data_IF_291786168115
#
_entry.id   IF_291786168115
#
_cell.length_a   1.000
_cell.length_b   1.000
_cell.length_c   1.000
_cell.angle_alpha   90.00
_cell.angle_beta   90.00
_cell.angle_gamma   90.00
#
_symmetry.space_group_name_H-M   'P 1'
#
loop_
_entity.id
_entity.type
_entity.pdbx_description
1 polymer ?
#
# COMPACT_ATOMS: atom_id res chain seq x y z
N UNK A 1 29.63 -9.04 3.42
CA UNK A 1 28.59 -7.54 3.38
C UNK A 1 27.77 -7.71 4.57
N UNK A 2 28.02 -7.17 5.58
CA UNK A 2 26.85 -7.13 6.77
C UNK A 2 25.59 -6.55 6.54
N UNK A 3 24.62 -6.94 6.04
CA UNK A 3 23.25 -6.19 5.70
C UNK A 3 22.90 -5.85 7.20
N UNK A 4 23.21 -4.52 7.81
CA UNK A 4 22.70 -3.84 8.51
C UNK A 4 21.16 -3.47 8.52
N UNK A 5 20.22 -3.95 9.91
CA UNK A 5 18.95 -3.05 9.54
C UNK A 5 18.75 -2.12 9.96
N UNK A 6 19.17 -1.53 8.93
CA UNK A 6 18.86 0.49 9.42
C UNK A 6 17.39 0.70 9.39
N UNK A 7 16.77 1.04 10.93
CA UNK A 7 16.11 0.72 11.42
C UNK A 7 16.35 2.80 11.58
N UNK A 8 15.57 3.33 10.79
CA UNK A 8 15.43 4.27 11.00
C UNK A 8 14.26 5.17 12.20
N UNK A 9 15.07 5.47 13.56
CA UNK A 9 14.93 5.77 14.77
C UNK A 9 14.40 7.52 14.50
N UNK A 10 12.85 7.57 14.46
CA UNK A 10 12.74 9.24 14.49
C UNK A 10 12.54 9.50 16.27
N UNK A 11 14.10 10.08 16.32
CA UNK A 11 13.93 10.74 17.27
C UNK A 11 13.60 11.99 17.69
N UNK A 12 12.68 12.60 17.70
CA UNK A 12 11.93 14.11 17.84
C UNK A 12 13.05 15.18 18.55
N UNK A 13 13.76 15.91 17.13
CA UNK A 13 14.65 16.62 18.14
C UNK A 13 13.39 17.96 17.10
N UNK A 14 13.08 18.66 17.54
CA UNK A 14 12.04 19.94 17.49
C UNK A 14 12.93 20.72 16.27
N UNK A 15 12.14 20.29 15.47
CA UNK A 15 12.98 20.68 13.59
C UNK A 15 11.28 22.13 13.69
N UNK A 16 12.07 23.35 13.13
CA UNK A 16 10.84 24.58 12.90
C UNK A 16 10.03 23.53 11.86
N UNK A 17 8.64 23.67 12.21
CA UNK A 17 7.41 22.96 11.88
C UNK A 17 7.53 23.86 10.25
N UNK A 18 7.89 23.26 9.09
CA UNK A 18 7.92 23.51 7.85
C UNK A 18 6.60 22.92 7.21
N UNK A 19 5.87 24.06 6.87
CA UNK A 19 4.73 23.98 6.09
C UNK A 19 4.36 22.83 5.75
N UNK A 20 3.01 22.35 6.12
CA UNK A 20 2.72 20.80 5.58
C UNK A 20 2.71 20.93 3.88
N UNK A 21 2.64 19.83 3.23
CA UNK A 21 3.04 19.77 1.67
C UNK A 21 1.12 19.29 1.05
N UNK A 22 0.53 19.06 2.34
CA UNK A 22 -0.46 19.17 2.00
C UNK A 22 -1.27 19.27 3.44
N UNK A 23 -2.62 19.46 3.38
CA UNK A 23 -3.93 19.24 4.45
C UNK A 23 -4.78 18.10 3.92
N UNK A 24 -5.51 17.34 4.60
CA UNK A 24 -6.47 16.77 4.37
C UNK A 24 -7.76 16.38 5.34
N UNK A 25 -8.64 17.11 5.22
CA UNK A 25 -9.59 17.48 6.09
C UNK A 25 -8.85 18.68 7.78
N UNK A 26 -7.83 18.84 7.18
CA UNK A 26 -7.46 19.76 8.54
C UNK A 26 -6.06 18.83 8.91
N UNK A 27 -5.79 17.35 8.98
CA UNK A 27 -5.12 17.01 9.04
C UNK A 27 -3.89 16.86 7.85
N UNK A 28 -2.32 17.42 8.81
CA UNK A 28 -1.26 17.18 7.89
C UNK A 28 -0.39 15.94 7.07
N UNK A 29 -0.09 16.38 5.89
CA UNK A 29 0.96 15.39 5.35
C UNK A 29 2.17 16.40 5.04
N UNK A 30 3.33 16.03 5.69
CA UNK A 30 4.51 16.58 5.91
C UNK A 30 5.59 16.43 4.97
N UNK A 31 6.58 17.09 4.74
CA UNK A 31 7.77 17.05 3.77
C UNK A 31 8.13 15.89 3.95
N UNK A 32 8.61 15.26 4.97
CA UNK A 32 9.31 14.18 5.79
C UNK A 32 8.24 12.86 4.91
N UNK A 33 7.29 12.60 5.61
CA UNK A 33 6.17 11.46 5.03
C UNK A 33 6.48 11.61 3.52
N UNK A 34 6.30 12.53 2.94
CA UNK A 34 6.62 12.65 1.30
C UNK A 34 7.74 12.39 0.78
N UNK A 35 9.13 12.73 1.17
CA UNK A 35 10.14 12.00 1.24
C UNK A 35 10.31 10.68 1.55
N UNK A 36 9.94 10.39 2.42
CA UNK A 36 10.17 9.00 2.70
C UNK A 36 8.97 7.86 2.17
N UNK A 37 8.13 8.36 1.49
CA UNK A 37 7.35 7.84 0.78
C UNK A 37 7.68 7.60 -0.72
N UNK A 38 8.41 8.68 -1.05
CA UNK A 38 8.87 8.67 -2.25
C UNK A 38 10.43 7.95 -2.55
N UNK A 39 11.07 8.04 -1.32
CA UNK A 39 12.74 7.55 -1.48
C UNK A 39 13.34 8.14 -2.83
N UNK A 40 12.78 9.45 -3.15
CA UNK A 40 13.87 9.84 -3.94
C UNK A 40 15.53 9.81 -3.99
N UNK A 41 15.53 10.62 -2.83
CA UNK A 41 17.04 10.26 -2.19
C UNK A 41 17.87 9.19 -2.59
N UNK A 42 17.17 7.94 -2.41
CA UNK A 42 17.74 6.58 -2.48
C UNK A 42 17.87 6.42 -3.88
N UNK A 43 16.86 6.54 -4.44
CA UNK A 43 16.67 6.55 -6.09
C UNK A 43 18.17 7.48 -6.72
N UNK A 44 18.06 8.63 -6.71
CA UNK A 44 18.67 9.67 -6.92
C UNK A 44 19.85 9.59 -6.66
N UNK A 45 20.23 8.80 -5.77
CA UNK A 45 21.54 7.97 -5.50
C UNK A 45 22.45 7.32 -5.92
N UNK A 46 20.97 6.08 -5.81
CA UNK A 46 21.70 4.36 -6.64
C UNK A 46 21.61 5.47 -8.53
N UNK A 47 20.99 5.68 -9.26
CA UNK A 47 21.01 6.27 -10.20
C UNK A 47 22.53 6.95 -10.57
N UNK A 48 22.78 7.79 -9.66
CA UNK A 48 23.98 8.55 -9.70
C UNK A 48 24.97 8.03 -10.09
N UNK A 49 25.37 7.28 -8.87
CA UNK A 49 26.18 6.04 -8.73
C UNK A 49 26.22 4.76 -9.63
N UNK A 50 25.06 4.26 -10.52
CA UNK A 50 24.85 3.51 -11.22
C UNK A 50 25.19 3.85 -12.67
N UNK A 51 24.33 5.24 -13.01
CA UNK A 51 24.05 5.58 -14.22
C UNK A 51 24.26 7.73 -14.69
N UNK A 52 25.77 7.64 -14.00
CA UNK A 52 25.93 8.88 -13.87
C UNK A 52 25.27 10.42 -15.17
N UNK A 53 25.01 9.56 -16.11
CA UNK A 53 24.87 10.42 -17.81
C UNK A 53 23.20 10.70 -17.85
N UNK A 54 22.43 9.87 -16.91
CA UNK A 54 21.14 9.44 -17.01
C UNK A 54 20.79 10.61 -15.34
N UNK A 55 21.34 10.32 -14.56
CA UNK A 55 21.47 11.26 -13.49
C UNK A 55 21.32 12.57 -14.12
N UNK A 56 22.17 13.13 -14.61
CA UNK A 56 22.64 14.51 -15.01
C UNK A 56 21.82 14.83 -16.21
N UNK A 57 21.10 14.64 -16.78
CA UNK A 57 20.27 14.60 -17.84
C UNK A 57 19.15 14.63 -16.68
N UNK A 58 18.53 13.99 -16.18
CA UNK A 58 17.19 13.90 -14.84
C UNK A 58 16.77 14.99 -14.22
N UNK A 59 18.20 15.28 -13.78
CA UNK A 59 18.36 16.52 -12.55
C UNK A 59 18.70 17.91 -13.36
N UNK A 60 19.76 17.94 -14.52
CA UNK A 60 19.61 18.52 -15.26
C UNK A 60 19.10 19.26 -16.69
N UNK A 61 17.84 18.89 -17.10
CA UNK A 61 17.00 19.03 -17.88
C UNK A 61 15.29 19.31 -17.32
N UNK A 62 14.83 20.41 -17.73
CA UNK A 62 14.02 21.10 -17.35
C UNK A 62 12.27 19.64 -17.61
N UNK A 63 12.80 19.03 -18.86
CA UNK A 63 11.80 17.72 -18.99
C UNK A 63 12.25 16.90 -17.16
N UNK A 64 13.44 16.28 -17.37
CA UNK A 64 13.81 16.01 -16.17
C UNK A 64 13.12 15.97 -14.84
N UNK A 65 13.76 17.42 -14.42
CA UNK A 65 12.63 18.06 -13.48
C UNK A 65 10.89 18.04 -13.09
N UNK A 66 10.40 18.04 -14.56
CA UNK A 66 9.02 18.04 -14.63
C UNK A 66 8.75 16.85 -14.13
N UNK A 67 9.48 15.55 -14.43
CA UNK A 67 8.92 13.97 -14.49
C UNK A 67 9.49 13.85 -12.94
N UNK A 68 10.12 14.61 -11.75
CA UNK A 68 10.35 14.51 -10.58
C UNK A 68 9.24 14.73 -9.98
N UNK A 69 8.80 15.99 -10.54
CA UNK A 69 7.82 16.76 -9.72
C UNK A 69 6.46 15.98 -9.80
N UNK A 70 6.24 15.59 -10.92
CA UNK A 70 4.99 14.75 -11.25
C UNK A 70 5.18 13.25 -10.24
N UNK A 71 6.46 12.76 -10.15
CA UNK A 71 6.02 11.31 -9.38
C UNK A 71 5.99 11.76 -7.52
N UNK A 72 7.15 13.13 -7.60
CA UNK A 72 6.41 13.57 -6.16
C UNK A 72 4.50 13.76 -6.01
N UNK A 73 4.20 14.19 -7.12
CA UNK A 73 2.55 14.39 -6.71
C UNK A 73 1.83 13.00 -6.77
N UNK A 74 2.10 12.54 -7.64
CA UNK A 74 1.66 10.89 -7.73
C UNK A 74 1.86 10.08 -6.50
N UNK A 75 3.20 10.00 -5.46
CA UNK A 75 3.46 9.68 -4.49
C UNK A 75 2.15 10.24 -3.81
N UNK A 76 2.16 12.09 -3.63
CA UNK A 76 1.81 12.83 -2.50
C UNK A 76 -0.14 12.32 -2.49
N UNK A 77 -0.52 12.33 -3.73
CA UNK A 77 -2.06 11.72 -3.67
C UNK A 77 -2.20 10.50 -3.08
N UNK A 78 -1.26 9.37 -3.55
CA UNK A 78 -1.40 8.32 -2.65
C UNK A 78 -1.39 7.89 -0.88
N UNK A 79 -0.64 9.09 -0.21
CA UNK A 79 -0.93 9.05 0.64
C UNK A 79 -1.95 9.76 1.53
N UNK A 80 -2.48 11.03 0.33
CA UNK A 80 -4.11 11.38 0.64
C UNK A 80 -4.92 10.59 0.66
N UNK A 81 -4.73 9.83 -0.24
CA UNK A 81 -6.04 8.80 -0.82
C UNK A 81 -5.74 7.89 0.72
N UNK A 82 -4.27 7.48 1.07
CA UNK A 82 -4.42 6.74 1.96
C UNK A 82 -4.77 7.53 3.46
N UNK A 83 -4.91 8.63 3.87
CA UNK A 83 -4.89 9.80 4.76
C UNK A 83 -6.85 9.70 4.97
N UNK A 84 -7.80 9.68 4.07
CA UNK A 84 -8.72 10.06 3.19
C UNK A 84 -9.36 8.69 3.93
N UNK A 85 -9.35 7.32 3.63
CA UNK A 85 -9.02 5.81 4.34
C UNK A 85 -9.09 5.63 5.90
N UNK A 86 -7.61 6.53 5.84
CA UNK A 86 -7.84 6.42 7.42
C UNK A 86 -9.06 6.94 8.68
N UNK A 87 -9.07 8.14 7.81
CA UNK A 87 -10.00 9.26 9.04
C UNK A 87 -11.21 8.57 8.57
N UNK A 88 -12.30 7.62 7.59
CA UNK A 88 -12.97 7.19 7.37
C UNK A 88 -13.38 5.82 7.97
N UNK A 89 -12.31 4.74 8.07
CA UNK A 89 -12.25 4.16 8.68
C UNK A 89 -12.26 4.77 10.62
N UNK A 90 -11.43 5.61 11.11
CA UNK A 90 -12.04 6.14 12.49
C UNK A 90 -13.30 6.36 12.71
N UNK A 91 -13.62 7.29 11.67
CA UNK A 91 -14.91 7.92 11.66
C UNK A 91 -16.34 6.89 11.85
N UNK A 92 -16.12 5.55 11.07
CA UNK A 92 -17.14 4.89 11.35
C UNK A 92 -16.56 3.51 12.81
N UNK A 93 -15.80 4.23 13.08
CA UNK A 93 -15.50 3.56 14.64
C UNK A 93 -14.79 1.67 14.50
N UNK A 94 -14.20 1.61 13.28
CA UNK A 94 -13.44 0.57 12.83
C UNK A 94 -12.67 0.42 13.63
N UNK A 95 -12.12 -1.05 14.29
CA UNK A 95 -11.13 -1.23 15.56
C UNK A 95 -10.54 -2.49 15.24
N UNK A 96 -9.54 -2.67 13.88
CA UNK A 96 -9.27 -3.90 14.02
C UNK A 96 -8.58 -4.83 15.39
N UNK A 97 -9.24 -6.20 15.01
CA UNK A 97 -9.04 -7.34 15.76
C UNK A 97 -7.14 -7.16 16.61
N UNK A 98 -7.09 -7.41 17.72
CA UNK A 98 -5.14 -7.68 18.16
C UNK A 98 -5.39 -8.76 17.09
N UNK A 99 -5.67 -9.77 16.87
CA UNK A 99 -5.01 -10.86 16.02
C UNK A 99 -4.60 -10.88 15.25
N UNK A 100 -5.83 -9.65 14.35
CA UNK A 100 -4.93 -9.62 12.83
C UNK A 100 -3.74 -8.69 12.91
N UNK A 101 -3.99 -7.71 13.83
CA UNK A 101 -2.26 -7.20 14.03
C UNK A 101 -1.28 -7.78 14.90
N UNK A 102 -1.38 -8.81 15.22
CA UNK A 102 -0.50 -9.36 15.60
C UNK A 102 -0.05 -10.48 14.67
N UNK A 103 -0.91 -10.70 13.65
CA UNK A 103 -0.63 -11.84 12.59
C UNK A 103 0.36 -10.76 11.39
N UNK A 104 -0.36 -9.87 11.25
CA UNK A 104 0.49 -8.59 10.34
C UNK A 104 2.11 -8.37 10.63
N UNK A 105 2.38 -8.19 12.58
CA UNK A 105 3.34 -8.14 12.88
C UNK A 105 4.31 -9.75 12.35
N UNK A 106 3.74 -10.82 12.82
CA UNK A 106 4.34 -11.99 12.34
C UNK A 106 4.67 -11.74 10.81
N UNK A 107 3.83 -11.52 10.08
CA UNK A 107 3.96 -11.79 8.45
C UNK A 107 5.13 -10.64 8.15
N UNK A 108 5.45 -9.08 8.74
CA UNK A 108 6.12 -8.52 8.60
C UNK A 108 7.94 -8.88 9.09
N UNK A 109 7.99 -9.79 10.32
CA UNK A 109 9.16 -10.78 10.72
C UNK A 109 9.66 -11.47 9.99
N UNK A 110 8.71 -12.38 9.50
CA UNK A 110 8.48 -13.46 8.31
C UNK A 110 9.09 -12.61 7.21
N UNK A 111 8.55 -11.85 6.59
CA UNK A 111 9.22 -10.86 5.62
C UNK A 111 10.79 -10.84 5.68
N UNK A 112 10.85 -9.88 6.72
CA UNK A 112 12.46 -9.17 7.35
C UNK A 112 13.09 -10.06 7.85
N UNK A 113 12.93 -11.30 7.71
CA UNK A 113 13.69 -12.48 7.76
C UNK A 113 13.88 -13.34 6.36
N UNK A 114 13.06 -13.58 5.59
CA UNK A 114 13.37 -13.94 4.16
C UNK A 114 14.00 -12.84 3.24
N UNK A 115 14.35 -11.43 3.36
CA UNK A 115 14.36 -10.65 2.60
C UNK A 115 16.06 -10.45 3.04
N UNK A 116 16.39 -11.26 4.33
CA UNK A 116 17.93 -10.83 4.63
C UNK A 116 18.47 -12.15 4.97
N UNK A 117 17.60 -13.27 5.00
CA UNK A 117 18.21 -14.69 5.25
C UNK A 117 18.82 -15.26 6.36
N UNK A 118 17.66 -14.28 7.17
CA UNK A 118 18.08 -14.53 8.66
C UNK A 118 17.10 -15.77 9.42
N UNK A 119 17.65 -16.55 10.41
CA UNK A 119 17.10 -17.45 11.15
C UNK A 119 16.32 -16.09 12.21
N UNK A 120 15.62 -17.07 13.11
CA UNK A 120 15.02 -16.59 14.43
C UNK A 120 15.88 -15.93 15.61
N UNK A 121 17.02 -17.36 16.00
CA UNK A 121 18.13 -16.52 16.59
C UNK A 121 19.03 -15.33 15.96
N UNK A 122 19.50 -15.50 14.29
CA UNK A 122 20.00 -14.39 14.18
C UNK A 122 19.57 -13.09 13.89
N UNK A 123 18.18 -13.38 13.70
CA UNK A 123 17.27 -11.62 13.95
C UNK A 123 17.24 -11.08 15.46
N UNK A 124 17.78 -11.96 15.87
CA UNK A 124 17.72 -11.69 17.90
C UNK A 124 18.78 -11.03 17.75
N UNK A 125 19.80 -11.37 17.57
CA UNK A 125 21.60 -11.28 17.55
C UNK A 125 21.75 -9.83 16.75
N UNK A 126 21.17 -9.87 15.92
CA UNK A 126 21.25 -8.24 15.20
C UNK A 126 20.13 -7.38 15.64
N UNK A 127 19.02 -7.85 16.27
CA UNK A 127 18.29 -6.74 17.13
C UNK A 127 19.37 -6.07 18.41
N UNK A 128 19.55 -7.24 19.38
CA UNK A 128 20.81 -7.09 20.26
C UNK A 128 22.08 -6.09 20.17
N UNK A 129 22.58 -6.23 18.93
CA UNK A 129 23.85 -5.45 18.10
C UNK A 129 23.75 -4.18 18.39
N UNK A 130 21.93 -3.65 18.01
CA UNK A 130 21.32 -2.70 18.09
C UNK A 130 20.80 -2.17 19.02
N UNK A 131 20.64 -3.01 20.01
CA UNK A 131 20.16 -2.16 21.56
C UNK A 131 18.54 -2.50 21.44
N UNK A 132 18.42 -3.36 20.53
CA UNK A 132 16.95 -3.36 20.51
C UNK A 132 16.35 -5.14 21.12
N UNK A 133 15.41 -4.89 21.51
CA UNK A 133 14.94 -6.47 21.56
C UNK A 133 13.82 -7.03 21.50
N UNK A 134 13.51 -8.39 20.69
CA UNK A 134 12.17 -8.58 19.62
C UNK A 134 11.11 -8.14 20.54
N UNK A 135 10.47 -7.98 21.48
CA UNK A 135 9.30 -7.30 21.72
C UNK A 135 9.54 -5.87 21.37
N UNK A 136 10.69 -5.01 21.71
CA UNK A 136 10.30 -3.43 20.89
C UNK A 136 10.16 -3.41 19.57
N UNK A 137 11.24 -4.07 18.92
CA UNK A 137 10.54 -4.55 17.63
C UNK A 137 9.56 -4.70 17.22
N UNK A 138 9.20 -5.80 17.66
CA UNK A 138 7.40 -6.49 17.33
C UNK A 138 6.51 -4.65 17.60
N UNK A 139 6.63 -4.22 19.01
CA UNK A 139 6.13 -3.33 19.14
C UNK A 139 5.89 -1.77 18.01
N UNK A 140 7.23 -1.42 17.44
CA UNK A 140 7.54 -0.89 16.29
C UNK A 140 6.85 -1.29 15.11
N UNK A 141 6.56 -2.68 14.79
CA UNK A 141 5.62 -3.09 13.75
C UNK A 141 4.37 -2.72 13.89
N UNK A 142 4.19 -2.68 15.53
CA UNK A 142 2.56 -2.84 15.38
C UNK A 142 1.71 -1.76 15.06
N UNK A 143 2.91 -0.38 15.36
CA UNK A 143 1.92 0.84 14.44
C UNK A 143 1.32 0.66 12.95
N UNK A 144 2.40 0.54 12.01
CA UNK A 144 2.46 -0.15 10.81
C UNK A 144 1.40 -1.50 10.39
N UNK A 145 1.38 -2.17 11.23
CA UNK A 145 0.42 -3.16 11.15
C UNK A 145 -1.05 -3.26 11.43
N UNK A 146 -1.32 -2.12 12.49
CA UNK A 146 -2.47 -1.53 13.23
C UNK A 146 -2.96 -0.70 11.85
N UNK A 147 -2.54 0.38 11.25
CA UNK A 147 -2.75 0.77 10.22
C UNK A 147 -2.66 0.20 9.05
N UNK A 148 -2.31 -0.68 8.49
CA UNK A 148 -2.98 -1.72 7.47
C UNK A 148 -4.01 -2.82 7.37
N UNK A 149 -4.14 -2.73 9.35
CA UNK A 149 -5.13 -3.94 9.62
C UNK A 149 -6.45 -2.90 9.63
N UNK A 150 -6.57 -1.34 9.84
CA UNK A 150 -7.79 -0.92 9.64
C UNK A 150 -8.11 -0.47 8.24
N UNK A 151 -6.88 -0.54 7.40
CA UNK A 151 -7.14 0.07 6.16
C UNK A 151 -8.14 -1.18 5.49
N UNK A 152 -7.67 -2.59 5.81
CA UNK A 152 -8.19 -4.16 5.88
C UNK A 152 -9.46 -3.72 6.04
N UNK A 153 -9.61 -3.59 7.33
CA UNK A 153 -11.05 -3.59 7.67
C UNK A 153 -12.36 -2.53 7.16
N UNK A 154 -11.94 -1.20 6.60
CA UNK A 154 -12.54 -0.52 5.71
C UNK A 154 -12.57 -1.00 4.51
N UNK A 155 -12.06 -1.33 4.05
CA UNK A 155 -12.34 -2.20 2.95
C UNK A 155 -13.50 -3.30 2.80
N UNK A 156 -13.34 -3.94 3.58
CA UNK A 156 -13.93 -4.91 3.72
C UNK A 156 -15.49 -4.68 4.11
N UNK A 157 -15.40 -4.00 5.02
CA UNK A 157 -16.79 -2.83 5.26
C UNK A 157 -17.25 -1.88 4.14
N UNK A 158 -16.82 -1.62 2.69
CA UNK A 158 -16.97 -1.37 1.63
C UNK A 158 -17.52 -2.36 1.08
N UNK A 159 -16.86 -3.36 1.15
CA UNK A 159 -17.27 -4.02 -0.53
C UNK A 159 -17.81 -5.88 0.31
N UNK A 160 -17.59 -6.07 1.64
CA UNK A 160 -18.10 -7.44 1.93
C UNK A 160 -19.39 -8.08 1.80
N UNK A 161 -20.40 -7.01 1.57
CA UNK A 161 -21.87 -7.05 1.22
C UNK A 161 -22.03 -7.82 -0.57
N UNK A 162 -21.24 -6.99 -1.11
CA UNK A 162 -20.99 -7.30 -2.40
C UNK A 162 -21.02 -9.24 -2.96
N UNK A 163 -22.44 -9.08 -3.55
CA UNK A 163 -22.82 -10.41 -4.46
C UNK A 163 -23.02 -10.81 -5.72
N UNK A 164 -22.70 -11.58 -6.15
CA UNK A 164 -23.07 -12.24 -7.42
C UNK A 164 -23.88 -13.13 -7.74
N UNK A 165 -25.13 -12.61 -8.53
CA UNK A 165 -26.10 -13.77 -8.84
C UNK A 165 -26.14 -14.44 -10.08
N UNK A 166 -26.95 -15.58 -9.93
CA UNK A 166 -26.71 -16.98 -11.18
C UNK A 166 -27.11 -16.32 -12.53
N UNK A 167 -27.83 -15.29 -12.57
CA UNK A 167 -28.04 -14.64 -13.85
C UNK A 167 -26.80 -13.67 -14.40
N UNK A 168 -26.00 -13.08 -13.51
CA UNK A 168 -24.61 -12.27 -13.64
C UNK A 168 -23.71 -13.48 -13.91
N UNK A 169 -23.71 -15.28 -13.73
CA UNK A 169 -22.89 -15.66 -13.84
C UNK A 169 -23.24 -16.38 -15.39
N UNK A 170 -24.57 -16.60 -15.52
CA UNK A 170 -25.33 -16.93 -16.77
C UNK A 170 -25.14 -16.27 -18.29
N UNK A 171 -25.12 -14.93 -17.67
CA UNK A 171 -24.84 -14.11 -18.65
C UNK A 171 -23.71 -13.62 -18.87
N UNK A 172 -22.41 -13.88 -18.39
CA UNK A 172 -20.33 -13.27 -17.99
C UNK A 172 -20.64 -14.84 -19.11
N UNK A 173 -21.11 -16.16 -18.94
CA UNK A 173 -20.35 -17.33 -19.78
C UNK A 173 -21.01 -16.78 -21.20
N UNK A 174 -22.52 -16.51 -21.24
CA UNK A 174 -22.63 -16.43 -22.80
C UNK A 174 -22.24 -15.34 -23.47
N UNK A 175 -21.72 -14.05 -22.57
CA UNK A 175 -20.76 -13.23 -23.06
C UNK A 175 -19.53 -13.21 -23.77
N UNK A 176 -18.80 -14.44 -23.24
CA UNK A 176 -17.32 -14.95 -22.98
C UNK A 176 -17.24 -16.32 -23.66
N UNK A 177 -17.76 -17.08 -24.18
CA UNK A 177 -17.90 -18.14 -24.73
C UNK A 177 -16.17 -18.85 -24.88
N UNK A 178 -15.35 -17.34 -25.41
CA UNK A 178 -14.11 -17.95 -26.20
C UNK A 178 -12.95 -18.24 -24.50
N UNK A 179 -13.47 -17.87 -23.59
CA UNK A 179 -12.88 -17.68 -22.62
C UNK A 179 -13.32 -19.20 -21.49
N UNK A 180 -13.90 -20.14 -22.08
CA UNK A 180 -14.10 -21.37 -21.32
C UNK A 180 -14.34 -22.49 -22.47
N UNK A 181 -13.25 -22.79 -23.83
CA UNK A 181 -13.05 -23.33 -24.38
C UNK A 181 -11.73 -24.20 -24.24
N UNK A 182 -12.38 -25.75 -24.03
CA UNK A 182 -10.95 -26.74 -23.44
C UNK A 182 -9.77 -26.57 -24.97
N UNK A 183 -8.83 -27.97 -23.65
CA UNK A 183 -7.68 -27.75 -24.91
C UNK A 183 -7.92 -28.03 -26.56
N UNK A 184 -9.47 -28.19 -27.10
CA UNK A 184 -9.56 -29.21 -27.91
C UNK A 184 -10.74 -28.27 -28.64
N UNK A 185 -10.56 -27.07 -28.17
CA UNK A 185 -11.47 -25.74 -28.85
C UNK A 185 -13.03 -25.86 -28.83
N UNK A 186 -13.62 -27.18 -27.30
CA UNK A 186 -14.68 -27.10 -27.67
C UNK A 186 -15.35 -26.23 -26.24
N UNK A 187 -16.10 -25.59 -25.93
CA UNK A 187 -17.12 -25.08 -24.96
C UNK A 187 -17.56 -25.47 -23.77
N UNK A 188 -16.83 -25.77 -22.58
CA UNK A 188 -16.64 -26.13 -21.36
C UNK A 188 -18.54 -26.02 -21.02
N UNK A 189 -19.20 -26.86 -20.63
CA UNK A 189 -20.37 -26.69 -19.44
C UNK A 189 -20.78 -25.59 -19.30
N UNK A 190 -21.29 -24.76 -18.71
CA UNK A 190 -21.38 -24.33 -17.26
C UNK A 190 -21.14 -24.40 -15.80
N UNK A 191 -21.34 -25.43 -15.46
CA UNK A 191 -21.16 -26.20 -14.26
C UNK A 191 -19.96 -26.66 -13.71
N UNK A 192 -18.81 -26.71 -15.17
CA UNK A 192 -17.80 -26.45 -14.76
C UNK A 192 -16.86 -25.32 -14.79
N UNK A 193 -17.37 -24.26 -15.03
CA UNK A 193 -16.48 -23.11 -14.82
C UNK A 193 -17.39 -22.07 -14.30
N UNK A 194 -18.47 -22.29 -13.62
CA UNK A 194 -19.35 -21.72 -12.31
C UNK A 194 -18.75 -21.13 -11.12
N UNK A 195 -17.92 -21.85 -10.81
CA UNK A 195 -16.94 -21.11 -9.84
C UNK A 195 -15.63 -20.58 -10.36
N UNK A 196 -15.46 -20.53 -11.07
CA UNK A 196 -14.22 -19.85 -11.79
C UNK A 196 -14.84 -18.21 -12.23
N UNK A 197 -15.93 -17.84 -13.07
CA UNK A 197 -17.01 -17.14 -13.20
C UNK A 197 -17.57 -16.26 -11.96
N UNK A 198 -17.79 -17.20 -11.30
CA UNK A 198 -18.36 -16.58 -9.84
C UNK A 198 -17.01 -15.82 -9.23
N UNK A 199 -15.84 -15.90 -9.13
CA UNK A 199 -14.90 -15.70 -8.44
C UNK A 199 -14.26 -14.64 -9.14
N UNK A 200 -14.10 -14.57 -10.68
CA UNK A 200 -13.88 -13.35 -11.32
C UNK A 200 -14.71 -12.25 -11.27
N UNK A 201 -16.01 -12.38 -11.39
CA UNK A 201 -17.50 -11.45 -10.97
C UNK A 201 -17.12 -10.88 -9.88
N UNK A 202 -16.61 -11.57 -8.97
CA UNK A 202 -17.07 -10.95 -7.22
C UNK A 202 -15.79 -10.39 -7.25
N UNK A 203 -14.54 -10.24 -7.54
CA UNK A 203 -13.53 -9.91 -7.23
C UNK A 203 -13.72 -8.16 -8.69
N UNK A 204 -14.42 -8.79 -9.77
CA UNK A 204 -14.56 -7.28 -10.59
C UNK A 204 -15.22 -6.62 -9.58
N UNK A 205 -16.64 -7.39 -9.60
CA UNK A 205 -17.61 -6.04 -8.80
C UNK A 205 -16.66 -5.35 -7.48
N UNK A 206 -16.06 -6.38 -6.65
CA UNK A 206 -15.96 -6.11 -5.39
C UNK A 206 -14.85 -4.44 -5.74
N UNK A 207 -13.95 -4.71 -6.74
CA UNK A 207 -13.22 -3.55 -7.15
C UNK A 207 -14.06 -2.11 -7.45
N UNK A 208 -14.93 -2.67 -8.26
CA UNK A 208 -15.56 -1.42 -9.16
C UNK A 208 -16.30 -0.40 -7.78
N UNK A 209 -17.01 -1.50 -6.57
CA UNK A 209 -17.53 -0.44 -5.29
C UNK A 209 -16.07 0.23 -4.69
N UNK A 210 -15.30 -0.77 -4.50
CA UNK A 210 -14.01 -0.04 -4.32
C UNK A 210 -13.84 1.60 -4.65
N UNK A 211 -13.23 1.11 -5.81
CA UNK A 211 -12.68 2.28 -6.82
C UNK A 211 -13.84 3.46 -6.61
N UNK A 212 -14.73 3.38 -6.95
CA UNK A 212 -16.15 4.07 -6.80
C UNK A 212 -16.07 4.85 -5.12
N UNK A 213 -15.74 4.07 -4.35
CA UNK A 213 -16.01 4.79 -3.12
C UNK A 213 -14.65 5.57 -2.95
N UNK A 214 -13.34 5.36 -2.96
CA UNK A 214 -12.19 5.88 -3.47
C UNK A 214 -12.86 7.46 -4.16
N UNK A 215 -13.66 6.95 -5.09
CA UNK A 215 -13.62 8.52 -5.88
C UNK A 215 -14.19 9.18 -4.91
N UNK A 216 -15.42 8.67 -4.54
CA UNK A 216 -16.24 9.93 -3.77
C UNK A 216 -15.86 10.05 -2.58
N UNK A 217 -15.05 9.27 -1.95
CA UNK A 217 -13.89 9.88 -0.74
C UNK A 217 -13.36 10.76 -0.68
N UNK A 218 -12.58 11.09 -1.86
CA UNK A 218 -11.69 11.79 -2.44
C UNK A 218 -12.02 12.92 -2.53
N UNK A 219 -13.57 13.14 -3.79
CA UNK A 219 -14.19 14.53 -3.74
C UNK A 219 -14.66 15.03 -2.64
N UNK A 220 -15.13 14.22 -1.68
CA UNK A 220 -15.80 14.61 -0.31
C UNK A 220 -14.21 15.39 0.61
N UNK A 221 -13.66 15.04 0.27
CA UNK A 221 -12.71 15.63 1.75
C UNK A 221 -12.27 16.75 0.76
N UNK A 222 -11.60 17.52 2.05
CA UNK A 222 -10.95 19.54 1.99
C UNK A 222 -9.41 19.00 2.42
N UNK A 223 -8.90 19.18 0.61
CA UNK A 223 -7.80 18.93 0.24
C UNK A 223 -6.75 19.88 -0.66
N UNK A 224 -6.00 20.07 0.70
CA UNK A 224 -5.07 21.53 0.20
C UNK A 224 -3.92 21.00 -0.01
N UNK A 225 -3.28 21.15 -1.02
CA UNK A 225 -1.56 20.96 -1.85
C UNK A 225 -0.39 22.04 -2.08
N UNK A 226 0.21 22.06 -0.63
CA UNK A 226 1.29 23.12 -1.12
C UNK A 226 2.54 22.60 -1.48
N UNK A 227 2.52 21.63 -2.22
CA UNK A 227 3.66 21.64 -3.12
C UNK A 227 4.15 22.38 -4.79
#
# INVERSE_FOLDING_TARGET
MKKLLALVLFVGLSAWAQAPVALVNGEPITKEELDSATRLNQILFNLYFQYPQFAQVLLGTPEGKAFLDRYQREVLENLILRKIQLQEARARGLAPSSARVDELVNQALDYIKSYYGLSDEELVAELAAEGLTLEQFKAQLAGQAQEQALLEALKEAVIGEVQVSDEEIAAYYAQNPGQFLDAQGNLQPLAEVENQIFSVLLAQKKDQVWEAWLKEAREKADVQINL
#
